data_IF_233686926998
#
_entry.id   IF_233686926998
#
_cell.length_a   1.000
_cell.length_b   1.000
_cell.length_c   1.000
_cell.angle_alpha   90.00
_cell.angle_beta   90.00
_cell.angle_gamma   90.00
#
_symmetry.space_group_name_H-M   'P 1'
#
loop_
_entity.id
_entity.type
_entity.pdbx_description
1 polymer ?
#
# COMPACT_ATOMS: atom_id res chain seq x y z
N UNK A 1 46.67 3.69 0.94
CA UNK A 1 45.66 3.37 2.44
C UNK A 1 44.08 2.55 2.27
N UNK A 2 44.31 1.31 2.02
CA UNK A 2 43.44 -0.04 0.97
C UNK A 2 42.26 0.70 2.76
N UNK A 3 41.25 1.34 2.81
CA UNK A 3 40.06 1.33 3.45
C UNK A 3 39.44 -0.46 3.37
N UNK A 4 39.05 -1.26 4.14
CA UNK A 4 38.97 -2.73 4.28
C UNK A 4 37.29 -2.19 5.14
N UNK A 5 36.46 -1.87 3.96
CA UNK A 5 35.01 -2.12 4.36
C UNK A 5 35.16 -3.26 4.83
N UNK A 6 35.01 -3.80 6.23
CA UNK A 6 34.37 -5.09 6.75
C UNK A 6 32.49 -5.04 6.19
N UNK A 7 33.02 -6.13 5.07
CA UNK A 7 31.47 -6.66 4.70
C UNK A 7 30.91 -7.20 5.80
N UNK A 8 29.75 -6.82 6.11
CA UNK A 8 29.28 -7.36 7.40
C UNK A 8 28.03 -8.26 6.77
N UNK A 9 28.64 -9.33 7.27
CA UNK A 9 28.26 -10.72 7.03
C UNK A 9 27.00 -11.03 7.16
N UNK A 10 25.73 -11.18 5.99
CA UNK A 10 25.02 -10.65 6.04
C UNK A 10 24.21 -12.00 6.57
N UNK A 11 23.12 -12.05 7.48
CA UNK A 11 22.43 -12.73 8.58
C UNK A 11 21.31 -13.80 7.26
N UNK A 12 21.60 -12.94 6.03
CA UNK A 12 20.44 -14.15 5.60
C UNK A 12 21.85 -15.02 4.84
N UNK A 13 22.76 -14.55 4.67
CA UNK A 13 23.72 -15.90 3.60
C UNK A 13 24.23 -16.90 4.86
N UNK A 14 24.22 -16.72 6.11
CA UNK A 14 24.71 -17.81 7.14
C UNK A 14 23.34 -18.49 7.85
N UNK A 15 21.97 -18.05 7.88
CA UNK A 15 21.24 -18.39 9.16
C UNK A 15 20.65 -19.81 7.68
N UNK A 16 19.93 -21.10 8.60
CA UNK A 16 19.21 -21.87 8.04
C UNK A 16 17.71 -21.95 7.81
N UNK A 17 17.57 -22.01 6.83
CA UNK A 17 16.61 -22.13 5.39
C UNK A 17 15.59 -21.80 6.36
N UNK A 18 15.16 -22.78 7.33
CA UNK A 18 14.12 -22.92 8.38
C UNK A 18 13.64 -21.77 8.85
N UNK A 19 14.88 -21.36 9.62
CA UNK A 19 14.88 -20.17 11.05
C UNK A 19 14.60 -18.65 9.84
N UNK A 20 15.01 -18.89 8.33
CA UNK A 20 15.09 -17.32 7.40
C UNK A 20 13.82 -17.24 7.08
N UNK A 21 13.02 -18.42 6.50
CA UNK A 21 11.69 -18.66 6.42
C UNK A 21 10.59 -18.23 7.79
N UNK A 22 10.50 -18.56 8.51
CA UNK A 22 9.77 -18.04 9.50
C UNK A 22 10.36 -16.57 10.03
N UNK A 23 11.43 -16.36 10.30
CA UNK A 23 11.61 -14.77 10.51
C UNK A 23 10.88 -13.69 9.47
N UNK A 24 10.52 -14.46 7.81
CA UNK A 24 9.74 -13.34 7.38
C UNK A 24 8.73 -13.66 7.44
N UNK A 25 8.17 -14.62 7.62
CA UNK A 25 6.28 -15.47 7.39
C UNK A 25 5.69 -14.93 8.45
N UNK A 26 6.40 -15.18 9.62
CA UNK A 26 5.85 -14.64 10.84
C UNK A 26 5.05 -13.60 10.79
N UNK A 27 6.10 -11.92 10.73
CA UNK A 27 5.51 -10.83 10.61
C UNK A 27 4.85 -10.64 9.19
N UNK A 28 4.70 -11.23 8.31
CA UNK A 28 3.92 -10.88 7.40
C UNK A 28 2.34 -11.37 7.49
N UNK A 29 2.52 -12.56 8.11
CA UNK A 29 0.86 -13.32 8.92
C UNK A 29 0.65 -12.79 9.84
N UNK A 30 1.11 -11.79 10.78
CA UNK A 30 0.77 -10.90 12.12
C UNK A 30 -0.15 -9.60 11.17
N UNK A 31 0.70 -9.07 10.58
CA UNK A 31 0.69 -7.85 9.52
C UNK A 31 -0.76 -8.42 9.17
N UNK A 32 -0.51 -9.04 8.18
CA UNK A 32 -2.24 -9.52 7.14
C UNK A 32 -3.15 -9.74 8.36
N UNK A 33 -3.03 -11.00 9.14
CA UNK A 33 -3.92 -11.11 10.33
C UNK A 33 -4.72 -9.64 11.17
N UNK A 34 -3.78 -8.66 11.33
CA UNK A 34 -4.23 -7.56 11.94
C UNK A 34 -4.75 -6.60 11.40
N UNK A 35 -4.33 -6.53 9.73
CA UNK A 35 -5.10 -5.66 8.92
C UNK A 35 -6.62 -6.66 8.78
N UNK A 36 -6.78 -7.39 8.47
CA UNK A 36 -8.09 -8.42 7.94
C UNK A 36 -8.90 -8.04 9.51
N UNK A 37 -8.47 -8.00 10.81
CA UNK A 37 -9.13 -7.74 12.04
C UNK A 37 -9.74 -6.43 11.78
N UNK A 38 -8.78 -5.45 11.62
CA UNK A 38 -8.97 -4.13 11.17
C UNK A 38 -10.47 -3.85 10.03
N UNK A 39 -9.94 -4.13 9.48
CA UNK A 39 -11.09 -4.04 8.12
C UNK A 39 -12.48 -4.20 8.79
N UNK A 40 -12.38 -5.49 9.62
CA UNK A 40 -14.02 -5.85 9.88
C UNK A 40 -14.38 -5.05 10.70
N UNK A 41 -13.65 -4.38 12.22
CA UNK A 41 -13.47 -3.29 13.00
C UNK A 41 -14.05 -2.33 12.30
N UNK A 42 -13.55 -1.53 11.21
CA UNK A 42 -13.48 -0.46 10.35
C UNK A 42 -15.17 -0.58 9.95
N UNK A 43 -15.06 -1.38 9.20
CA UNK A 43 -16.88 -1.47 8.98
C UNK A 43 -17.67 -1.89 10.25
N UNK A 44 -17.59 -2.68 11.50
CA UNK A 44 -18.39 -2.28 12.46
C UNK A 44 -18.51 -0.85 12.78
N UNK A 45 -17.71 -0.15 12.91
CA UNK A 45 -17.88 1.33 13.44
C UNK A 45 -18.73 1.89 12.23
N UNK A 46 -18.28 2.13 10.92
CA UNK A 46 -19.11 2.74 10.03
C UNK A 46 -20.48 2.03 9.71
N UNK A 47 -20.59 0.74 9.99
CA UNK A 47 -22.15 0.28 10.27
C UNK A 47 -22.89 0.71 11.52
N UNK A 48 -22.66 1.37 12.38
CA UNK A 48 -22.87 1.47 13.78
C UNK A 48 -23.31 2.68 13.54
N UNK A 49 -22.44 3.73 13.13
CA UNK A 49 -22.28 5.43 12.90
C UNK A 49 -22.96 5.73 12.09
N UNK A 50 -23.42 5.13 10.62
CA UNK A 50 -23.97 5.63 9.42
C UNK A 50 -25.23 4.54 8.82
N UNK A 51 -24.63 3.11 9.65
CA UNK A 51 -25.73 2.22 9.07
C UNK A 51 -25.46 1.65 7.52
N UNK A 52 -25.76 0.59 6.98
CA UNK A 52 -25.58 -0.14 6.38
C UNK A 52 -25.30 0.59 4.88
N UNK A 53 -25.42 1.71 4.69
CA UNK A 53 -25.55 2.66 3.49
C UNK A 53 -23.90 3.38 3.49
N UNK A 54 -23.54 3.51 4.65
CA UNK A 54 -21.91 3.52 5.01
C UNK A 54 -21.14 2.77 4.83
N UNK A 55 -21.75 1.17 4.73
CA UNK A 55 -20.64 0.11 4.83
C UNK A 55 -20.91 -0.07 2.78
N UNK A 56 -22.16 0.25 2.51
CA UNK A 56 -21.98 0.50 0.72
C UNK A 56 -21.16 1.24 0.42
N UNK A 57 -21.39 2.64 0.76
CA UNK A 57 -20.32 3.69 0.17
C UNK A 57 -19.31 3.87 0.27
N UNK A 58 -18.25 2.85 0.99
CA UNK A 58 -17.25 2.54 1.44
C UNK A 58 -16.62 1.19 0.34
N UNK A 59 -17.53 0.42 0.25
CA UNK A 59 -17.22 -0.53 -0.57
C UNK A 59 -17.63 -0.35 -1.99
N UNK A 60 -18.40 0.52 -2.30
CA UNK A 60 -18.04 1.43 -3.82
C UNK A 60 -17.07 1.97 -4.21
N UNK A 61 -16.24 2.84 -3.07
CA UNK A 61 -15.40 3.19 -3.25
C UNK A 61 -13.76 2.55 -3.56
N UNK A 62 -13.78 1.32 -3.02
CA UNK A 62 -12.71 -0.05 -2.33
C UNK A 62 -12.19 -0.15 -3.84
N UNK A 63 -12.45 -0.48 -5.47
CA UNK A 63 -11.97 -0.63 -6.43
C UNK A 63 -11.10 0.38 -6.77
N UNK A 64 -10.80 1.38 -6.27
CA UNK A 64 -10.29 2.19 -6.68
C UNK A 64 -8.83 2.23 -5.90
N UNK A 65 -8.88 2.42 -4.49
CA UNK A 65 -7.87 1.63 -3.76
C UNK A 65 -7.44 0.63 -4.19
N UNK A 66 -8.02 -0.86 -3.98
CA UNK A 66 -7.54 -1.98 -4.86
C UNK A 66 -6.37 -1.73 -5.86
N UNK A 67 -7.02 -1.20 -6.88
CA UNK A 67 -6.33 -0.73 -8.10
C UNK A 67 -4.85 0.39 -8.01
N UNK A 68 -5.09 1.01 -7.40
CA UNK A 68 -3.92 1.82 -6.91
C UNK A 68 -3.00 0.98 -5.86
N UNK A 69 -3.06 0.31 -4.99
CA UNK A 69 -2.37 -0.84 -4.60
C UNK A 69 -1.99 -1.92 -5.15
N UNK A 70 -2.55 -2.41 -6.09
CA UNK A 70 -2.10 -2.85 -7.43
C UNK A 70 -0.92 -2.73 -8.41
N UNK A 71 -1.08 -1.20 -8.75
CA UNK A 71 -0.01 0.01 -9.03
C UNK A 71 1.34 -0.33 -7.82
N UNK A 72 1.37 0.10 -6.92
CA UNK A 72 1.77 0.13 -5.57
C UNK A 72 2.73 -1.47 -5.98
N UNK A 73 2.35 -2.11 -5.96
CA UNK A 73 2.51 -4.06 -5.44
C UNK A 73 3.62 -4.17 -6.85
N UNK A 74 3.37 -4.00 -8.00
CA UNK A 74 3.53 -3.93 -9.22
C UNK A 74 5.31 -3.40 -9.38
N UNK A 75 5.81 -2.19 -9.16
CA UNK A 75 6.70 -1.39 -8.57
C UNK A 75 7.68 -1.83 -7.61
N UNK A 76 6.61 -2.12 -6.16
CA UNK A 76 7.16 -2.67 -5.12
C UNK A 76 7.90 -3.94 -4.95
N UNK A 77 7.19 -4.49 -5.43
CA UNK A 77 7.50 -6.39 -5.61
C UNK A 77 8.68 -6.37 -6.79
N UNK A 78 8.04 -6.01 -7.97
CA UNK A 78 9.09 -6.02 -8.87
C UNK A 78 10.33 -5.50 -8.67
N UNK A 79 10.61 -4.15 -7.77
CA UNK A 79 11.87 -3.51 -7.28
C UNK A 79 12.32 -4.46 -5.88
N UNK A 80 11.37 -5.23 -5.74
CA UNK A 80 12.03 -6.11 -3.59
C UNK A 80 12.81 -7.23 -4.76
N UNK A 81 12.35 -7.86 -6.00
CA UNK A 81 12.75 -8.88 -6.77
C UNK A 81 14.38 -8.41 -7.79
N UNK A 82 14.02 -7.49 -8.46
CA UNK A 82 15.13 -6.44 -8.50
C UNK A 82 16.58 -6.80 -7.95
N UNK A 83 15.95 -5.81 -6.85
CA UNK A 83 17.15 -5.42 -5.35
C UNK A 83 17.82 -6.65 -4.58
N UNK A 84 17.18 -7.79 -4.72
CA UNK A 84 17.31 -8.68 -4.30
C UNK A 84 18.51 -9.85 -4.76
N UNK A 85 18.05 -10.05 -6.56
CA UNK A 85 18.68 -10.31 -7.46
C UNK A 85 20.29 -9.84 -7.49
N UNK A 86 20.13 -7.98 -7.60
CA UNK A 86 21.50 -7.48 -7.33
C UNK A 86 22.04 -7.70 -6.33
N UNK A 87 21.52 -7.98 -5.32
CA UNK A 87 22.15 -8.25 -4.08
C UNK A 87 23.05 -9.26 -4.25
N UNK A 88 22.26 -10.34 -4.53
CA UNK A 88 22.61 -11.79 -4.52
C UNK A 88 23.80 -11.62 -5.74
N UNK A 89 23.87 -11.11 -6.66
CA UNK A 89 25.06 -10.50 -7.78
C UNK A 89 25.91 -9.97 -7.51
N UNK A 90 26.05 -9.33 -5.90
CA UNK A 90 27.00 -8.18 -5.15
C UNK A 90 27.15 -7.22 -6.17
N UNK A 91 26.50 -6.90 -7.15
CA UNK A 91 25.88 -5.41 -7.43
C UNK A 91 25.23 -4.59 -7.05
N UNK A 92 25.17 -4.34 -5.92
CA UNK A 92 24.87 -2.99 -4.72
C UNK A 92 24.45 -1.68 -5.73
N UNK A 93 25.27 -1.25 -6.47
CA UNK A 93 24.90 -0.47 -7.32
C UNK A 93 23.48 -0.16 -8.10
N UNK A 94 23.47 -0.97 -8.67
CA UNK A 94 22.46 -1.01 -9.65
C UNK A 94 21.29 -1.42 -8.76
N UNK A 95 21.18 -2.29 -7.68
CA UNK A 95 20.14 -2.27 -6.99
C UNK A 95 19.73 -1.20 -5.95
N UNK A 96 20.56 -0.34 -5.83
CA UNK A 96 19.96 1.11 -5.05
C UNK A 96 19.38 1.99 -6.25
N UNK A 97 19.77 1.73 -7.45
CA UNK A 97 19.05 2.27 -8.71
C UNK A 97 17.85 2.23 -8.80
N UNK A 98 17.86 0.50 -8.51
CA UNK A 98 16.41 -0.15 -8.52
C UNK A 98 14.97 0.35 -7.41
N UNK A 99 15.82 0.59 -6.46
CA UNK A 99 14.92 1.57 -5.47
C UNK A 99 14.77 2.59 -5.70
N UNK A 100 15.67 3.25 -6.03
CA UNK A 100 15.66 5.05 -6.23
C UNK A 100 14.42 4.93 -7.62
N UNK A 101 14.32 4.02 -8.88
CA UNK A 101 13.53 4.15 -9.67
C UNK A 101 12.23 3.53 -9.41
N UNK A 102 12.27 3.10 -8.93
CA UNK A 102 10.83 2.12 -7.83
C UNK A 102 10.59 3.60 -6.75
N UNK A 103 10.48 4.16 -5.98
CA UNK A 103 10.31 5.30 -5.41
C UNK A 103 9.86 6.87 -6.36
N UNK A 104 10.51 6.40 -7.88
CA UNK A 104 9.81 7.76 -8.62
C UNK A 104 8.45 7.25 -9.12
N UNK A 105 8.47 5.88 -9.95
CA UNK A 105 7.53 5.43 -10.09
C UNK A 105 6.32 5.53 -8.90
N UNK A 106 6.25 5.06 -7.96
CA UNK A 106 5.27 5.43 -6.98
C UNK A 106 4.83 6.57 -6.39
N UNK A 107 5.65 7.47 -6.14
CA UNK A 107 5.68 9.02 -5.82
C UNK A 107 4.64 9.32 -7.44
N UNK A 108 5.14 9.37 -8.70
CA UNK A 108 4.08 9.54 -9.97
C UNK A 108 3.07 8.78 -10.16
N UNK A 109 2.61 7.45 -9.79
CA UNK A 109 1.84 7.07 -10.19
C UNK A 109 0.57 7.43 -8.56
N UNK A 110 1.08 7.26 -7.78
CA UNK A 110 0.62 8.02 -6.27
C UNK A 110 -0.51 9.55 -6.79
N UNK A 111 0.64 10.04 -7.24
CA UNK A 111 0.12 11.56 -7.49
C UNK A 111 -0.94 11.74 -8.54
N UNK A 112 -0.77 10.25 -10.05
CA UNK A 112 -1.58 10.50 -11.24
C UNK A 112 -3.18 9.40 -11.09
N UNK A 113 -3.16 8.49 -9.59
CA UNK A 113 -4.12 8.14 -9.05
C UNK A 113 -4.78 9.26 -8.50
N UNK A 114 -4.54 9.83 -8.09
CA UNK A 114 -5.09 11.15 -6.78
C UNK A 114 -5.64 11.94 -8.06
N UNK A 115 -4.91 12.50 -8.34
CA UNK A 115 -5.46 13.53 -10.11
C UNK A 115 -6.47 12.83 -11.01
N UNK A 116 -6.44 11.98 -11.21
CA UNK A 116 -7.71 10.96 -11.81
C UNK A 116 -8.77 10.62 -11.26
N UNK A 117 -8.46 10.26 -9.94
CA UNK A 117 -9.79 9.86 -9.07
C UNK A 117 -10.60 11.03 -8.83
N UNK A 118 -9.84 12.28 -8.81
CA UNK A 118 -10.48 13.74 -8.09
C UNK A 118 -11.08 14.32 -9.69
N UNK A 119 -10.54 13.83 -10.58
CA UNK A 119 -11.35 14.61 -12.12
C UNK A 119 -12.19 13.35 -12.83
N UNK A 120 -12.16 11.91 -12.26
CA UNK A 120 -12.68 11.18 -12.53
C UNK A 120 -13.92 10.74 -11.56
N UNK A 121 -14.25 11.16 -10.36
CA UNK A 121 -14.67 10.76 -9.17
C UNK A 121 -16.24 10.43 -9.09
N UNK A 122 -17.07 11.28 -9.52
CA UNK A 122 -18.46 10.52 -9.74
C UNK A 122 -18.76 9.47 -10.90
N UNK A 123 -18.25 9.75 -12.12
CA UNK A 123 -17.89 8.44 -13.04
C UNK A 123 -17.39 7.25 -12.52
N UNK A 124 -16.73 7.43 -11.39
CA UNK A 124 -15.70 5.87 -11.22
C UNK A 124 -16.65 5.43 -10.25
N UNK A 125 -17.18 6.31 -9.38
CA UNK A 125 -18.28 5.62 -8.58
C UNK A 125 -19.66 5.21 -8.73
N UNK A 126 -19.83 5.67 -10.03
CA UNK A 126 -21.23 5.26 -10.75
C UNK A 126 -20.79 3.84 -11.93
N UNK A 127 -19.97 3.70 -11.82
CA UNK A 127 -19.14 2.30 -12.84
C UNK A 127 -18.80 1.28 -11.71
N UNK A 128 -18.33 1.59 -10.46
CA UNK A 128 -17.93 0.83 -9.29
C UNK A 128 -19.36 0.30 -8.92
N UNK A 129 -20.70 0.87 -9.09
CA UNK A 129 -22.31 0.40 -8.77
C UNK A 129 -22.79 1.13 -7.90
N UNK A 130 -22.33 2.66 -7.76
CA UNK A 130 -23.32 3.70 -6.64
C UNK A 130 -25.02 3.71 -7.25
N UNK A 131 -25.91 3.96 -6.22
CA UNK A 131 -27.03 4.17 -6.24
C UNK A 131 -27.38 5.63 -6.14
N UNK A 132 -28.42 5.89 -6.29
CA UNK A 132 -29.25 7.28 -5.73
C UNK A 132 -29.18 7.57 -4.40
N UNK A 133 -29.22 6.34 -3.48
CA UNK A 133 -29.51 5.80 -1.98
C UNK A 133 -27.50 6.45 -1.65
N UNK A 134 -26.84 5.36 -1.95
CA UNK A 134 -25.28 5.37 -1.93
C UNK A 134 -24.30 6.48 -2.58
N UNK A 135 -24.68 7.14 -3.21
CA UNK A 135 -23.72 8.49 -4.37
C UNK A 135 -23.04 8.89 -3.14
N UNK A 136 -24.13 9.55 -2.06
CA UNK A 136 -23.57 11.30 -1.75
C UNK A 136 -22.95 10.61 -0.26
N UNK A 137 -22.91 9.37 -0.12
CA UNK A 137 -21.94 8.97 1.10
C UNK A 137 -20.30 8.45 0.70
N UNK A 138 -20.80 7.57 -0.61
CA UNK A 138 -19.67 7.25 -1.57
C UNK A 138 -18.56 8.55 -1.65
N UNK A 139 -19.26 9.81 -2.54
CA UNK A 139 -18.66 10.83 -2.74
C UNK A 139 -17.78 11.09 -1.46
N UNK A 140 -18.70 11.46 -0.70
CA UNK A 140 -18.39 11.92 0.98
C UNK A 140 -16.62 11.22 1.33
N UNK A 141 -16.82 10.13 1.35
CA UNK A 141 -16.01 8.97 1.50
C UNK A 141 -14.20 9.12 0.60
N UNK A 142 -14.92 9.18 -0.59
CA UNK A 142 -14.14 8.77 -1.44
C UNK A 142 -13.46 9.95 -1.76
N UNK A 143 -13.89 10.93 -1.86
CA UNK A 143 -13.14 12.48 -2.17
C UNK A 143 -11.76 12.50 -0.60
N UNK A 144 -12.06 12.07 0.28
CA UNK A 144 -11.44 12.25 1.42
C UNK A 144 -10.49 10.91 1.28
N UNK A 145 -10.76 9.71 0.89
CA UNK A 145 -9.67 9.07 1.19
C UNK A 145 -8.53 9.16 -0.34
N UNK A 146 -9.02 9.87 -1.13
CA UNK A 146 -8.15 10.06 -2.34
C UNK A 146 -6.75 10.41 -2.23
N UNK A 147 -6.76 11.45 -0.90
CA UNK A 147 -5.76 12.01 -0.71
C UNK A 147 -4.73 11.16 0.21
N UNK A 148 -5.20 9.74 0.48
CA UNK A 148 -4.67 8.68 1.22
C UNK A 148 -3.77 7.86 0.09
N UNK A 149 -4.48 7.71 -1.17
CA UNK A 149 -3.66 7.43 -1.99
C UNK A 149 -2.55 7.49 -2.13
N UNK A 150 -1.74 8.62 -2.44
CA UNK A 150 -0.20 8.74 -2.82
C UNK A 150 0.24 7.98 -1.11
N UNK A 151 0.36 8.46 -0.19
CA UNK A 151 0.18 7.59 0.56
C UNK A 151 0.66 6.05 0.70
N UNK A 152 -0.38 5.80 0.73
CA UNK A 152 -0.81 4.10 0.18
C UNK A 152 0.30 3.52 -0.65
N UNK A 153 0.08 3.64 -1.81
CA UNK A 153 0.87 3.69 -2.81
C UNK A 153 2.72 3.39 -2.53
N UNK A 154 2.99 4.40 -1.72
CA UNK A 154 4.50 5.01 -1.27
C UNK A 154 4.58 3.39 -0.34
N UNK A 155 3.56 3.76 0.82
CA UNK A 155 3.82 2.74 1.73
C UNK A 155 3.52 1.36 1.22
N UNK A 156 2.31 0.93 0.36
CA UNK A 156 2.64 -0.47 -0.11
C UNK A 156 4.30 -0.80 -0.64
N UNK A 157 4.74 -0.16 -1.49
CA UNK A 157 5.90 -0.43 -2.28
C UNK A 157 6.94 -0.11 -1.97
N UNK A 158 7.61 0.61 -0.67
CA UNK A 158 8.11 0.85 -0.06
C UNK A 158 7.82 -0.74 0.95
N UNK A 159 7.19 -0.85 1.52
CA UNK A 159 6.71 -1.96 2.69
C UNK A 159 7.65 -3.33 1.71
N UNK A 160 7.30 -3.64 0.39
CA UNK A 160 7.75 -4.73 -0.60
C UNK A 160 9.31 -4.54 -0.39
N UNK A 161 9.90 -3.35 -0.30
CA UNK A 161 11.75 -3.17 -0.73
C UNK A 161 12.15 -3.56 0.43
N UNK A 162 11.22 -2.88 1.23
CA UNK A 162 11.75 -2.99 3.45
C UNK A 162 12.32 -4.17 3.33
N UNK A 163 11.42 -5.40 3.38
CA UNK A 163 11.11 -6.76 2.84
C UNK A 163 12.55 -7.35 2.68
N UNK A 164 12.65 -7.25 1.42
CA UNK A 164 13.65 -7.46 0.45
C UNK A 164 14.92 -7.08 1.05
N UNK A 165 15.08 -6.07 1.22
CA UNK A 165 15.94 -5.66 2.39
C UNK A 165 16.61 -6.54 3.97
N UNK A 166 15.79 -7.29 3.82
CA UNK A 166 16.00 -8.00 5.17
C UNK A 166 14.90 -7.87 6.72
N UNK A 167 14.53 -6.75 6.53
CA UNK A 167 14.17 -6.11 7.99
C UNK A 167 12.15 -6.37 7.72
N UNK A 168 11.76 -7.59 7.74
CA UNK A 168 10.13 -7.70 7.27
C UNK A 168 9.46 -7.22 8.92
N UNK A 169 9.83 -7.24 10.00
CA UNK A 169 9.60 -6.57 11.49
C UNK A 169 9.57 -5.39 11.24
N UNK A 170 10.28 -4.47 10.48
CA UNK A 170 10.22 -2.95 10.80
C UNK A 170 8.73 -2.62 9.50
N UNK A 171 8.30 -3.48 8.50
CA UNK A 171 7.47 -3.60 7.21
C UNK A 171 6.22 -3.56 7.76
N UNK A 172 5.74 -4.53 8.70
CA UNK A 172 4.78 -5.25 9.92
C UNK A 172 4.90 -3.81 10.59
N UNK A 173 6.12 -3.45 11.61
CA UNK A 173 5.62 -2.16 12.50
C UNK A 173 5.20 -1.55 11.51
N UNK A 174 5.68 -1.02 10.53
CA UNK A 174 4.98 0.43 9.75
C UNK A 174 3.62 0.21 9.36
N UNK A 175 3.48 -1.11 8.54
CA UNK A 175 1.75 -1.09 8.55
C UNK A 175 0.57 -1.26 9.92
N UNK A 176 1.18 -1.69 10.65
CA UNK A 176 0.75 -2.37 12.16
C UNK A 176 0.35 -0.30 12.55
N UNK A 177 1.15 0.09 13.02
CA UNK A 177 1.08 1.87 13.20
C UNK A 177 -0.02 2.68 12.59
N UNK A 178 0.13 2.25 11.08
CA UNK A 178 -0.91 3.31 10.77
C UNK A 178 -2.20 2.69 11.01
N UNK A 179 -2.44 1.12 10.78
CA UNK A 179 -3.86 0.65 11.31
C UNK A 179 -4.20 0.75 12.73
N UNK A 180 -3.51 0.40 13.45
CA UNK A 180 -3.34 0.89 15.20
C UNK A 180 -4.03 2.49 15.22
N UNK A 181 -3.24 3.63 14.71
CA UNK A 181 -3.58 4.89 14.60
C UNK A 181 -5.22 4.78 13.87
N UNK A 182 -5.75 4.52 13.04
CA UNK A 182 -6.70 4.69 12.59
C UNK A 182 -8.09 3.97 12.98
N UNK A 183 -7.58 2.72 14.06
CA UNK A 183 -8.48 1.77 14.52
C UNK A 183 -8.76 2.71 15.75
N UNK A 184 -8.19 4.02 16.47
CA UNK A 184 -8.00 3.97 17.69
C UNK A 184 -8.92 5.72 17.18
N UNK A 185 -8.77 6.31 16.19
CA UNK A 185 -9.36 7.80 15.46
C UNK A 185 -10.75 7.38 14.86
N UNK A 186 -11.01 6.37 14.02
CA UNK A 186 -12.35 5.91 13.71
C UNK A 186 -13.01 6.21 14.51
N UNK A 187 -13.45 5.70 16.05
CA UNK A 187 -14.55 5.88 16.77
C UNK A 187 -14.19 7.37 17.66
N UNK A 188 -13.41 7.98 17.35
CA UNK A 188 -13.73 9.10 17.51
C UNK A 188 -14.06 10.12 17.00
N UNK A 189 -13.51 10.19 15.64
CA UNK A 189 -14.42 10.73 14.68
C UNK A 189 -15.54 10.23 14.15
N UNK A 190 -16.29 9.03 13.99
CA UNK A 190 -17.22 8.50 13.40
C UNK A 190 -18.41 9.11 15.03
N UNK A 191 -17.72 8.90 16.39
CA UNK A 191 -18.80 8.94 16.94
C UNK A 191 -19.41 9.89 18.08
N UNK A 192 -18.07 10.67 18.69
CA UNK A 192 -17.57 11.61 18.99
C UNK A 192 -17.47 13.41 18.41
N UNK A 193 -17.42 13.34 17.08
CA UNK A 193 -17.35 14.45 16.28
C UNK A 193 -18.52 14.24 14.79
N UNK A 194 -19.03 12.54 15.33
CA UNK A 194 -20.21 12.88 14.29
C UNK A 194 -19.99 12.83 13.00
N UNK A 195 -19.04 12.72 12.38
CA UNK A 195 -18.70 12.60 10.94
C UNK A 195 -18.83 11.17 10.06
N UNK A 196 -19.59 10.35 10.68
CA UNK A 196 -19.74 9.21 9.65
C UNK A 196 -18.55 8.64 8.86
N UNK A 197 -18.80 8.54 7.75
CA UNK A 197 -18.06 8.44 6.77
C UNK A 197 -16.90 8.92 6.19
N UNK A 198 -17.06 9.95 6.36
CA UNK A 198 -16.12 11.30 6.50
C UNK A 198 -15.05 11.34 7.87
N UNK A 199 -15.21 10.61 8.83
CA UNK A 199 -14.40 10.46 10.04
C UNK A 199 -13.84 9.22 10.16
N UNK A 200 -14.12 8.01 9.46
CA UNK A 200 -13.38 6.95 8.80
C UNK A 200 -12.58 7.52 7.67
N UNK A 201 -12.56 8.27 6.96
CA UNK A 201 -11.68 8.28 5.94
C UNK A 201 -10.73 9.35 6.35
N UNK A 202 -10.94 10.29 7.10
CA UNK A 202 -10.23 11.31 7.64
C UNK A 202 -8.60 10.48 8.39
N UNK A 203 -9.56 9.35 9.56
CA UNK A 203 -8.94 8.61 10.46
C UNK A 203 -7.92 7.40 9.10
N UNK A 204 -8.25 6.77 8.26
CA UNK A 204 -7.24 6.50 7.44
C UNK A 204 -6.38 7.24 6.62
N UNK A 205 -6.73 8.26 5.97
CA UNK A 205 -5.82 9.35 5.48
C UNK A 205 -4.58 9.04 6.55
N UNK A 206 -4.85 9.79 7.98
CA UNK A 206 -3.96 9.74 9.04
C UNK A 206 -3.17 8.49 9.37
N UNK A 207 -3.59 7.15 9.46
CA UNK A 207 -2.99 6.49 10.05
C UNK A 207 -2.04 5.79 8.65
N UNK A 208 -2.59 5.96 7.28
CA UNK A 208 -1.44 5.32 5.94
C UNK A 208 -0.32 6.56 5.85
N UNK A 209 -0.62 7.98 6.42
CA UNK A 209 0.27 9.23 6.49
C UNK A 209 1.78 8.60 7.00
N UNK A 210 1.52 7.93 8.42
CA UNK A 210 2.18 7.58 9.25
C UNK A 210 2.92 6.38 9.21
N UNK A 211 2.19 4.90 8.54
CA UNK A 211 2.50 4.58 7.79
C UNK A 211 3.43 4.69 6.20
N UNK A 212 3.56 5.42 6.19
CA UNK A 212 3.91 6.09 4.63
C UNK A 212 5.34 6.90 5.65
N UNK A 213 5.20 7.45 6.22
CA UNK A 213 6.31 8.41 6.71
C UNK A 213 7.42 7.53 7.52
N UNK A 214 6.82 5.79 8.61
CA UNK A 214 7.88 5.52 8.67
C UNK A 214 8.27 4.62 7.72
N UNK A 215 8.02 4.29 6.66
CA UNK A 215 8.60 3.37 5.60
C UNK A 215 9.60 5.04 4.65
N UNK A 216 9.26 5.49 4.59
CA UNK A 216 10.06 6.48 3.77
C UNK A 216 11.53 6.73 4.96
N UNK A 217 11.27 6.97 5.82
CA UNK A 217 12.32 7.12 7.32
C UNK A 217 13.45 5.90 7.13
N UNK A 218 12.91 4.71 6.68
CA UNK A 218 13.31 3.35 6.71
C UNK A 218 14.56 3.35 5.43
N UNK A 219 14.40 4.26 4.10
CA UNK A 219 15.55 4.83 3.26
C UNK A 219 16.67 4.78 4.07
N UNK A 220 16.92 5.52 5.11
CA UNK A 220 18.16 6.04 6.03
C UNK A 220 18.88 4.90 6.37
N UNK A 221 17.83 3.74 6.81
CA UNK A 221 18.14 2.43 7.50
C UNK A 221 18.55 1.31 6.83
N UNK A 222 19.01 1.68 5.37
CA UNK A 222 19.26 0.80 4.23
C UNK A 222 20.43 -0.31 4.55
N UNK A 223 20.57 -1.36 4.78
CA UNK A 223 22.29 -1.51 5.71
C UNK A 223 22.94 -1.96 4.39
N UNK A 224 22.29 -2.37 2.93
CA UNK A 224 23.34 -2.49 1.76
C UNK A 224 23.66 -1.64 0.75
N UNK A 225 22.92 -0.44 1.03
CA UNK A 225 22.27 0.65 0.22
C UNK A 225 22.52 2.36 0.67
N UNK A 226 23.10 3.14 0.49
CA UNK A 226 23.65 4.11 1.15
C UNK A 226 22.26 5.23 -0.42
N UNK A 227 21.12 5.77 0.33
CA UNK A 227 20.45 6.55 -0.21
C UNK A 227 21.24 7.35 -0.79
N UNK A 228 20.71 8.26 -2.13
CA UNK A 228 20.76 9.53 -2.34
C UNK A 228 19.98 10.35 -3.53
N UNK A 229 19.74 11.02 -4.08
CA UNK A 229 18.28 11.80 -4.44
C UNK A 229 18.90 11.38 -6.11
N UNK A 230 19.98 11.45 -6.40
CA UNK A 230 20.53 11.02 -7.89
C UNK A 230 20.21 9.64 -8.32
N UNK A 231 19.86 8.58 -7.43
CA UNK A 231 19.64 7.79 -7.69
C UNK A 231 17.84 7.28 -8.06
N UNK A 232 17.02 8.47 -7.81
CA UNK A 232 15.80 9.23 -8.30
C UNK A 232 15.71 9.07 -9.85
N UNK A 233 16.61 9.13 -10.63
CA UNK A 233 16.66 9.56 -11.93
C UNK A 233 16.50 7.86 -12.53
N UNK A 234 15.23 7.67 -13.52
CA UNK A 234 14.81 6.76 -13.88
C UNK A 234 16.06 6.54 -14.91
N UNK A 235 16.05 4.81 -15.23
CA UNK A 235 16.81 4.33 -16.08
C UNK A 235 15.88 3.61 -16.45
N UNK A 236 15.53 3.43 -17.86
CA UNK A 236 14.73 3.19 -18.65
C UNK A 236 14.85 1.05 -18.69
N UNK A 237 16.02 0.79 -18.74
CA UNK A 237 16.41 -0.61 -18.65
C UNK A 237 15.94 -1.14 -17.32
N UNK A 238 16.30 -0.62 -16.34
CA UNK A 238 15.70 -1.15 -14.75
C UNK A 238 14.39 -1.12 -14.70
N UNK A 239 13.19 0.07 -15.15
CA UNK A 239 12.42 0.16 -14.86
C UNK A 239 11.44 -0.74 -15.94
N UNK A 240 12.00 -0.96 -16.87
CA UNK A 240 11.24 -2.38 -17.86
C UNK A 240 11.63 -3.58 -17.06
N UNK A 241 12.62 -4.04 -16.42
CA UNK A 241 12.77 -5.54 -15.48
C UNK A 241 11.89 -4.86 -14.37
N UNK A 242 12.17 -4.06 -13.98
CA UNK A 242 10.93 -3.93 -12.26
C UNK A 242 9.29 -4.01 -12.84
N UNK A 243 8.87 -3.55 -13.78
CA UNK A 243 8.06 -4.03 -14.76
C UNK A 243 7.44 -5.44 -14.65
N UNK A 244 8.56 -6.04 -15.28
CA UNK A 244 8.26 -7.50 -15.79
C UNK A 244 7.78 -8.31 -14.54
N UNK A 245 9.08 -8.22 -13.33
CA UNK A 245 8.84 -8.97 -12.19
C UNK A 245 8.00 -8.34 -11.79
N UNK A 246 6.87 -7.64 -11.24
CA UNK A 246 5.76 -6.98 -10.89
C UNK A 246 4.59 -7.16 -11.29
N UNK A 247 4.54 -8.03 -12.85
CA UNK A 247 3.49 -7.58 -13.36
C UNK A 247 2.29 -8.67 -12.69
N UNK A 248 3.26 -10.15 -12.51
CA UNK A 248 1.88 -10.70 -11.64
C UNK A 248 1.26 -10.40 -10.88
N UNK A 249 1.75 -9.80 -10.02
CA UNK A 249 1.02 -9.28 -8.96
C UNK A 249 -0.33 -8.28 -9.36
N UNK A 250 0.36 -7.73 -10.43
CA UNK A 250 -0.56 -6.31 -10.63
C UNK A 250 -1.58 -7.14 -11.25
N UNK A 251 -1.32 -8.55 -12.37
CA UNK A 251 -2.61 -8.75 -12.85
C UNK A 251 -3.49 -9.48 -11.62
N UNK A 252 -3.22 -10.36 -10.91
CA UNK A 252 -3.73 -10.67 -9.81
C UNK A 252 -4.34 -9.40 -9.06
N UNK A 253 -4.10 -8.56 -8.69
CA UNK A 253 -5.01 -7.19 -8.13
C UNK A 253 -5.80 -6.70 -9.31
N UNK A 254 -5.64 -6.79 -10.66
CA UNK A 254 -6.79 -6.41 -11.68
C UNK A 254 -7.58 -7.31 -11.65
N UNK A 255 -7.75 -8.60 -11.34
CA UNK A 255 -8.55 -9.51 -11.04
C UNK A 255 -9.52 -9.54 -10.20
N UNK A 256 -8.95 -9.46 -8.36
CA UNK A 256 -9.85 -8.49 -7.69
C UNK A 256 -10.49 -7.51 -7.53
N UNK A 257 -9.77 -6.76 -8.44
CA UNK A 257 -10.77 -5.27 -8.53
C UNK A 257 -11.82 -5.27 -9.87
N UNK A 258 -11.85 -6.20 -10.09
CA UNK A 258 -12.47 -6.48 -11.20
C UNK A 258 -13.97 -6.90 -10.91
N UNK A 259 -13.62 -8.55 -10.16
CA UNK A 259 -14.50 -9.31 -9.30
C UNK A 259 -15.49 -8.28 -8.06
N UNK A 260 -14.34 -7.61 -7.56
CA UNK A 260 -15.36 -6.26 -6.61
C UNK A 260 -16.69 -5.40 -7.59
N UNK A 261 -15.74 -4.83 -8.63
CA UNK A 261 -16.62 -3.70 -9.39
C UNK A 261 -18.09 -4.87 -10.11
N UNK A 262 -17.41 -6.02 -10.62
CA UNK A 262 -18.63 -6.87 -11.06
C UNK A 262 -19.91 -7.62 -9.98
N UNK A 263 -19.27 -7.99 -8.53
CA UNK A 263 -20.43 -7.87 -7.76
C UNK A 263 -20.72 -6.76 -6.85
N UNK A 264 -20.12 -5.42 -7.04
CA UNK A 264 -20.74 -4.16 -6.75
C UNK A 264 -22.11 -3.85 -7.41
N UNK A 265 -21.91 -4.10 -8.99
CA UNK A 265 -22.90 -3.83 -9.96
C UNK A 265 -24.05 -5.20 -9.67
N UNK A 266 -23.51 -6.01 -9.30
CA UNK A 266 -24.88 -7.22 -9.31
C UNK A 266 -26.06 -6.96 -8.10
N UNK A 267 -25.13 -6.53 -7.03
CA UNK A 267 -25.79 -5.89 -5.61
C UNK A 267 -26.27 -4.87 -6.22
N UNK A 268 -26.36 -4.05 -6.56
CA UNK A 268 -26.97 -2.71 -7.01
C UNK A 268 -28.16 -2.92 -7.72
N UNK A 269 -28.15 -3.96 -8.34
CA UNK A 269 -29.31 -4.51 -9.67
C UNK A 269 -30.17 -4.79 -8.69
N UNK A 270 -29.73 -6.15 -8.45
CA UNK A 270 -30.17 -6.97 -7.37
C UNK A 270 -30.79 -6.93 -6.46
N UNK A 271 -30.20 -6.50 -5.76
CA UNK A 271 -29.91 -6.64 -4.09
C UNK A 271 -30.61 -5.48 -3.05
N UNK A 272 -31.59 -4.76 -3.98
CA UNK A 272 -32.86 -3.59 -3.86
C UNK A 272 -34.03 -4.10 -3.49
#
# INVERSE_FOLDING_TARGET
>A
MSENVSINKNLMENSKIDKLVLKFAIPCVIAMVVSALYNFVDQIFIGQGVGYIGNAATNIAFPFVVLAQGVALLFGDGAAAFYSIKLGEGNTKDGAKGVGNAITMLISTGIIFLVIGYIFLEQLLWGFGATSTTIVYALDYMKITLISVPFTVIMCGLNSIIRADGNPQYGMGALLAGTIINLLLDPVFIFYFHMGVKGAAIATVIGEFISCMMCINYLRKFKNIKFNIRLLKLDFNIVKTIIIFGISTFITQLAVTFIIIVSNNMLAKYGA
#
